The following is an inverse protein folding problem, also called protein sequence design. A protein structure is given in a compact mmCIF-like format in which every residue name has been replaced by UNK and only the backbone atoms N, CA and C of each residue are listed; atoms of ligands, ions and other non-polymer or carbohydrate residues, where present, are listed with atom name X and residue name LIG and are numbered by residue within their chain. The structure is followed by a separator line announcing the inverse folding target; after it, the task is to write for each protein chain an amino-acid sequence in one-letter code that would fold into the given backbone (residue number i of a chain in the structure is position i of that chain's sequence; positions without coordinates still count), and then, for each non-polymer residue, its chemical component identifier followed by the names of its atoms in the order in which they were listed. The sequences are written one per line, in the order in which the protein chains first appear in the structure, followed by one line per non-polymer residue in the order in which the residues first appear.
data_IF_512205497293
#
_entry.id   IF_512205497293
#
_cell.length_a   1.000
_cell.length_b   1.000
_cell.length_c   1.000
_cell.angle_alpha   90.00
_cell.angle_beta   90.00
_cell.angle_gamma   90.00
#
_symmetry.space_group_name_H-M   'P 1'
#
loop_
_entity.id
_entity.type
_entity.pdbx_description
1 polymer ?
#
# COMPACT_ATOMS: atom_id res chain seq x y z
N UNK A 1 -4.70 6.52 11.35
CA UNK A 1 -5.03 5.73 10.25
C UNK A 1 -3.60 4.79 9.57
N UNK A 2 -3.48 4.09 9.05
CA UNK A 2 -2.43 2.80 8.88
C UNK A 2 -2.43 3.92 6.97
N UNK A 3 -2.76 3.84 6.02
CA UNK A 3 -2.62 4.28 5.02
C UNK A 3 -2.20 5.92 5.25
N UNK A 4 -1.38 5.97 4.78
CA UNK A 4 -0.68 7.94 4.64
C UNK A 4 -0.26 7.77 3.21
N UNK A 5 -0.46 9.51 2.89
CA UNK A 5 0.00 9.93 1.50
C UNK A 5 1.60 10.62 1.89
N UNK A 6 2.29 10.88 0.74
CA UNK A 6 3.36 12.10 0.81
C UNK A 6 2.34 13.33 1.36
N UNK A 7 3.28 14.06 2.15
CA UNK A 7 2.58 15.18 2.33
C UNK A 7 2.24 16.08 1.37
N UNK A 8 2.80 16.05 0.16
CA UNK A 8 2.19 16.93 -1.02
C UNK A 8 1.12 15.79 -1.96
N UNK A 9 0.23 15.63 -1.40
CA UNK A 9 -0.77 14.50 -2.13
C UNK A 9 -2.16 14.62 -0.78
N UNK A 10 -2.32 16.06 -0.49
CA UNK A 10 -3.28 15.95 0.72
C UNK A 10 -4.80 16.09 -0.21
N UNK A 11 -4.91 16.32 -1.62
CA UNK A 11 -5.91 15.87 -2.34
C UNK A 11 -6.28 14.16 -1.98
N UNK A 12 -5.92 13.13 -1.89
CA UNK A 12 -5.74 12.06 -2.00
C UNK A 12 -6.34 11.45 -0.53
N UNK A 13 -6.61 12.13 0.48
CA UNK A 13 -6.91 12.42 2.02
C UNK A 13 -8.47 11.27 2.04
N UNK A 14 -9.24 12.21 1.04
CA UNK A 14 -10.72 11.55 1.31
C UNK A 14 -10.13 9.90 0.99
N UNK A 15 -9.74 9.72 -0.06
CA UNK A 15 -9.14 8.39 -0.66
C UNK A 15 -8.75 7.69 -0.25
N UNK A 16 -7.89 7.66 0.88
CA UNK A 16 -6.93 7.08 1.56
C UNK A 16 -7.65 6.53 3.19
N UNK A 17 -9.14 7.57 3.17
CA UNK A 17 -10.38 7.40 4.27
C UNK A 17 -11.10 5.84 3.96
N UNK A 18 -11.38 6.37 2.47
CA UNK A 18 -12.01 4.90 1.67
C UNK A 18 -11.26 3.64 1.23
N UNK A 19 -10.25 3.66 1.35
CA UNK A 19 -9.23 2.55 1.26
C UNK A 19 -9.04 1.80 1.98
N UNK A 20 -8.55 2.87 3.72
CA UNK A 20 -8.42 2.65 4.76
C UNK A 20 -9.68 1.64 5.36
N UNK A 21 -11.31 1.72 5.06
CA UNK A 21 -12.24 1.28 5.07
C UNK A 21 -12.22 -0.16 4.33
N UNK A 22 -12.37 -0.29 3.26
CA UNK A 22 -12.42 -0.78 2.11
C UNK A 22 -11.63 -2.10 2.24
N UNK A 23 -10.21 -1.94 2.82
CA UNK A 23 -9.13 -2.90 3.11
C UNK A 23 -9.58 -3.84 4.29
N UNK A 24 -9.98 -2.72 5.43
CA UNK A 24 -10.48 -3.54 6.71
C UNK A 24 -11.57 -4.37 6.69
N UNK A 25 -12.88 -4.06 5.59
CA UNK A 25 -13.53 -4.60 5.36
C UNK A 25 -13.36 -6.39 4.31
N UNK A 26 -12.46 -6.02 4.03
CA UNK A 26 -11.87 -7.06 3.49
C UNK A 26 -11.15 -8.03 3.79
N UNK A 27 -10.18 -7.66 5.28
CA UNK A 27 -9.33 -8.51 5.41
C UNK A 27 -10.32 -9.21 6.83
N UNK A 28 -11.61 -8.32 7.10
CA UNK A 28 -12.44 -8.94 7.89
C UNK A 28 -13.98 -9.76 7.59
N UNK A 29 -13.66 -10.04 6.22
CA UNK A 29 -14.93 -10.95 5.80
C UNK A 29 -14.82 -12.40 6.14
N UNK A 30 -15.76 -13.07 7.05
CA UNK A 30 -15.80 -14.42 7.26
C UNK A 30 -15.23 -15.14 6.29
N UNK A 31 -15.56 -14.93 4.42
CA UNK A 31 -14.28 -15.98 3.99
C UNK A 31 -12.73 -15.82 4.32
N UNK A 32 -11.88 -14.51 4.89
CA UNK A 32 -10.67 -14.26 4.90
C UNK A 32 -10.86 -14.35 6.31
N UNK A 33 -11.09 -14.59 7.79
CA UNK A 33 -10.83 -14.60 8.79
C UNK A 33 -9.67 -15.84 9.33
N UNK A 34 -9.76 -16.88 8.39
CA UNK A 34 -8.75 -18.13 8.82
C UNK A 34 -8.20 -18.13 7.55
N UNK A 35 -7.92 -16.77 6.70
CA UNK A 35 -6.72 -17.07 5.59
C UNK A 35 -5.35 -16.91 6.79
N UNK A 36 -4.39 -17.65 6.24
CA UNK A 36 -3.14 -17.59 6.99
C UNK A 36 -1.60 -17.48 6.00
N UNK A 37 -1.83 -17.22 4.82
CA UNK A 37 -0.87 -17.52 3.56
C UNK A 37 -0.15 -15.96 3.99
N UNK A 38 1.25 -16.17 3.90
CA UNK A 38 1.87 -15.25 3.82
C UNK A 38 1.64 -13.75 3.57
N UNK A 39 1.24 -13.61 2.29
CA UNK A 39 0.39 -12.12 1.43
C UNK A 39 -0.79 -11.73 2.52
N UNK A 40 -1.07 -12.29 3.12
CA UNK A 40 -2.42 -11.81 3.34
C UNK A 40 -2.14 -11.54 4.66
N UNK A 41 -1.00 -12.30 5.70
CA UNK A 41 -0.41 -12.09 6.93
C UNK A 41 0.21 -10.83 7.03
N UNK A 42 1.11 -10.30 5.94
CA UNK A 42 1.74 -9.11 5.99
C UNK A 42 1.11 -8.16 5.70
N UNK A 43 -0.09 -8.22 4.79
CA UNK A 43 -1.10 -6.83 4.50
C UNK A 43 -1.76 -6.44 5.16
N UNK A 44 -2.25 -7.63 6.43
CA UNK A 44 -3.10 -7.52 7.96
C UNK A 44 -1.92 -7.14 8.83
N UNK A 45 -0.04 -7.02 8.85
CA UNK A 45 0.66 -6.65 9.74
C UNK A 45 1.13 -5.41 9.05
N UNK A 46 0.75 -5.01 7.92
CA UNK A 46 1.56 -3.62 7.31
C UNK A 46 0.00 -2.54 7.64
N UNK A 47 -0.81 -2.99 7.73
CA UNK A 47 -2.40 -2.31 8.25
C UNK A 47 -2.38 -1.78 9.19
N UNK A 48 -1.47 -2.10 10.04
CA UNK A 48 -0.60 -1.92 11.55
C UNK A 48 0.01 -1.54 11.86
N UNK A 49 0.88 -0.68 11.05
CA UNK A 49 2.44 -0.18 10.80
C UNK A 49 2.25 1.36 10.46
N UNK A 50 2.50 1.28 8.69
CA UNK A 50 2.17 2.35 7.66
C UNK A 50 2.56 1.77 6.74
N UNK A 51 1.43 2.00 5.64
CA UNK A 51 1.24 1.49 4.38
C UNK A 51 1.10 3.36 3.46
N UNK A 52 1.90 3.44 2.32
CA UNK A 52 1.58 4.87 1.42
C UNK A 52 0.86 4.09 0.49
N UNK A 53 0.05 5.27 0.05
CA UNK A 53 -0.71 5.02 -1.45
C UNK A 53 0.72 5.29 -2.37
N UNK A 54 0.92 4.52 -3.48
CA UNK A 54 1.87 5.01 -4.34
C UNK A 54 1.50 5.76 -5.48
N UNK A 55 0.40 4.59 -5.91
CA UNK A 55 -0.47 4.94 -7.45
C UNK A 55 -1.93 4.17 -7.15
N UNK A 56 -2.91 5.16 -8.15
CA UNK A 56 -3.97 4.38 -8.49
C UNK A 56 -4.05 4.34 -9.85
N UNK A 57 -4.28 3.22 -10.20
CA UNK A 57 -4.84 2.72 -11.90
C UNK A 57 -6.38 2.38 -11.84
N UNK A 58 -7.06 2.92 -13.12
CA UNK A 58 -8.30 2.56 -13.32
C UNK A 58 -7.86 1.06 -14.11
N UNK A 59 -9.19 0.73 -14.03
CA UNK A 59 -9.63 -0.98 -14.96
C UNK A 59 -8.92 -0.35 -16.49
N UNK A 60 -8.60 -0.89 -17.09
CA UNK A 60 -8.11 -0.85 -18.50
C UNK A 60 -8.73 -1.84 -19.27
N UNK A 61 -10.11 -1.89 -19.82
CA UNK A 61 -10.47 -2.95 -20.50
C UNK A 61 -9.93 -3.28 -22.10
N UNK A 62 -9.36 -2.07 -22.41
CA UNK A 62 -8.48 -2.74 -23.73
C UNK A 62 -6.90 -3.51 -23.05
N UNK A 63 -6.83 -3.65 -22.15
CA UNK A 63 -5.54 -4.37 -21.91
C UNK A 63 -5.96 -5.90 -20.70
N UNK A 64 -7.63 -5.87 -20.87
CA UNK A 64 -8.09 -6.76 -20.18
C UNK A 64 -7.92 -6.74 -18.55
N UNK A 65 -7.73 -5.62 -18.04
CA UNK A 65 -7.83 -4.99 -16.58
C UNK A 65 -9.18 -4.65 -15.91
N UNK A 66 -10.09 -5.58 -15.35
CA UNK A 66 -11.17 -5.39 -15.19
C UNK A 66 -11.57 -4.61 -13.89
N UNK A 67 -10.42 -4.44 -13.16
CA UNK A 67 -10.37 -4.05 -11.35
C UNK A 67 -9.53 -2.57 -11.87
N UNK A 68 -9.90 -2.01 -11.07
CA UNK A 68 -8.50 -0.70 -10.30
C UNK A 68 -7.89 -1.31 -9.48
N UNK A 69 -6.83 -0.51 -9.71
CA UNK A 69 -5.32 -1.14 -9.47
C UNK A 69 -4.89 -0.25 -8.22
N UNK A 70 -4.65 -0.54 -7.33
CA UNK A 70 -4.29 0.27 -5.82
C UNK A 70 -2.96 -0.08 -5.59
N UNK A 71 -1.56 0.64 -5.83
CA UNK A 71 -0.12 0.16 -5.84
C UNK A 71 -0.33 0.85 -4.04
N UNK A 72 0.24 -0.16 -3.06
CA UNK A 72 0.42 0.07 -1.82
C UNK A 72 2.26 -0.37 -1.26
N UNK A 73 2.66 0.36 -0.55
CA UNK A 73 4.03 -0.09 -0.28
C UNK A 73 4.07 0.47 1.32
N UNK A 74 4.89 -1.01 2.14
CA UNK A 74 5.13 -0.32 3.30
C UNK A 74 6.62 -0.56 3.45
N UNK A 75 6.99 -0.13 4.78
CA UNK A 75 8.83 -0.78 4.99
C UNK A 75 8.91 -1.33 5.84
N UNK A 76 9.45 -2.33 6.23
CA UNK A 76 10.11 -3.42 7.57
C UNK A 76 11.53 -3.02 7.47
N UNK A 77 11.53 -2.87 8.48
CA UNK A 77 13.14 -2.64 8.51
C UNK A 77 14.28 -2.28 7.27
N UNK A 78 13.93 -1.02 6.84
CA UNK A 78 14.26 -0.52 5.88
C UNK A 78 13.64 -1.03 4.25
N UNK A 79 13.53 -2.67 4.30
CA UNK A 79 12.84 -3.11 3.13
C UNK A 79 11.04 -3.00 2.43
N UNK A 80 11.12 -2.40 1.46
CA UNK A 80 9.76 -2.14 0.93
C UNK A 80 8.96 -2.98 0.50
N UNK A 81 8.03 -3.37 1.54
CA UNK A 81 7.01 -4.65 1.20
C UNK A 81 5.56 -4.08 0.30
N UNK A 82 5.30 -4.39 -0.80
CA UNK A 82 5.05 -3.87 -1.98
C UNK A 82 3.52 -4.73 -2.39
N UNK A 83 2.46 -4.07 -2.29
CA UNK A 83 1.17 -4.55 -2.90
C UNK A 83 0.16 -3.98 -3.66
N UNK A 84 -0.11 -4.68 -4.60
CA UNK A 84 -1.21 -4.38 -5.84
C UNK A 84 -2.70 -4.64 -5.48
N UNK A 85 -3.34 -3.82 -4.46
CA UNK A 85 -5.01 -3.89 -4.16
C UNK A 85 -5.70 -4.04 -6.24
N UNK A 86 -6.77 -5.10 -5.62
CA UNK A 86 -7.80 -4.94 -7.08
C UNK A 86 -8.83 -4.54 -6.33
N UNK A 87 -9.81 -3.52 -6.96
CA UNK A 87 -10.79 -3.26 -6.21
C UNK A 87 -11.78 -2.68 -7.42
N UNK A 88 -12.74 -3.47 -7.40
CA UNK A 88 -14.07 -2.85 -8.55
C UNK A 88 -14.92 -1.18 -8.33
N UNK A 89 -15.44 -1.10 -9.31
CA UNK A 89 -15.99 0.64 -9.31
C UNK A 89 -16.51 1.04 -8.24
N UNK A 90 -16.94 0.03 -6.78
CA UNK A 90 -17.53 0.83 -5.65
C UNK A 90 -16.55 0.92 -5.01
N UNK A 91 -14.76 1.07 -5.37
CA UNK A 91 -14.13 0.59 -4.34
C UNK A 91 -13.79 -0.43 -3.49
N UNK A 92 -14.64 -1.75 -3.91
CA UNK A 92 -14.46 -3.02 -3.20
C UNK A 92 -13.19 -3.80 -3.43
N UNK A 93 -12.19 -4.22 -2.36
CA UNK A 93 -11.62 -4.98 -2.82
C UNK A 93 -12.53 -5.96 -3.13
N UNK A 94 -11.26 -6.71 -3.63
CA UNK A 94 -12.00 -8.26 -4.32
C UNK A 94 -10.85 -9.30 -4.03
N UNK A 95 -8.90 -8.54 -4.26
CA UNK A 95 -8.27 -9.44 -4.27
C UNK A 95 -6.82 -8.55 -4.15
N UNK A 96 -5.65 -9.05 -3.80
CA UNK A 96 -4.62 -8.57 -3.60
C UNK A 96 -3.68 -9.56 -4.34
N UNK A 97 -2.07 -8.93 -4.33
CA UNK A 97 -1.45 -9.39 -4.14
C UNK A 97 -0.12 -8.86 -3.53
N UNK A 98 1.08 -9.75 -3.47
CA UNK A 98 2.03 -9.15 -2.87
C UNK A 98 2.97 -8.93 -4.01
N UNK A 99 3.34 -7.73 -4.09
CA UNK A 99 4.87 -8.20 -5.39
C UNK A 99 5.98 -8.20 -5.06
N UNK A 100 6.27 -9.42 -5.47
CA UNK A 100 7.85 -9.72 -5.11
C UNK A 100 9.27 -8.73 -5.94
N UNK A 101 8.59 -8.45 -6.82
CA UNK A 101 10.04 -7.54 -7.56
C UNK A 101 9.21 -5.96 -7.81
N UNK A 102 10.23 -5.07 -7.34
CA UNK A 102 9.71 -3.48 -8.05
C UNK A 102 10.06 -3.47 -9.32
N UNK A 103 9.93 -4.11 -10.39
CA UNK A 103 10.03 -4.19 -11.41
C UNK A 103 8.38 -3.85 -11.93
N UNK A 104 7.51 -4.82 -11.37
CA UNK A 104 6.51 -5.03 -11.37
C UNK A 104 5.31 -4.16 -10.90
N UNK A 105 5.62 -3.13 -9.98
CA UNK A 105 5.19 -2.30 -9.59
C UNK A 105 4.87 -0.76 -10.90
N UNK A 106 4.36 -0.07 -10.69
CA UNK A 106 4.09 1.83 -11.64
C UNK A 106 5.47 2.14 -11.80
N UNK A 107 6.18 2.96 -12.48
CA UNK A 107 7.25 3.12 -12.19
C UNK A 107 7.02 4.61 -10.92
N UNK A 108 5.64 5.07 -11.08
CA UNK A 108 5.44 6.06 -9.93
C UNK A 108 6.36 5.56 -8.22
N UNK A 109 5.59 4.19 -8.50
CA UNK A 109 5.92 2.99 -7.22
C UNK A 109 7.56 3.39 -6.93
N UNK A 110 8.08 3.09 -7.78
CA UNK A 110 9.62 2.78 -7.62
C UNK A 110 9.99 4.26 -7.19
N UNK A 111 9.69 4.97 -8.17
CA UNK A 111 9.77 6.39 -7.75
C UNK A 111 9.80 6.99 -6.11
N UNK A 112 8.46 6.48 -6.04
CA UNK A 112 8.58 6.79 -4.42
C UNK A 112 8.74 5.70 -3.31
N UNK A 113 8.96 4.77 -3.84
CA UNK A 113 10.07 4.09 -2.78
C UNK A 113 11.40 4.28 -2.67
N UNK A 114 12.44 4.95 -3.72
CA UNK A 114 13.43 5.75 -3.86
C UNK A 114 13.50 6.71 -2.83
N UNK A 115 12.43 7.71 -2.74
CA UNK A 115 12.45 9.03 -2.23
C UNK A 115 12.43 8.75 -0.85
N UNK A 116 10.94 7.81 -0.71
CA UNK A 116 11.02 7.08 0.59
C UNK A 116 12.01 6.59 1.49
N UNK A 117 12.85 5.90 0.81
CA UNK A 117 14.31 5.26 1.54
C UNK A 117 15.54 6.74 1.69
N UNK A 118 15.52 7.46 0.98
CA UNK A 118 16.53 8.27 1.28
C UNK A 118 15.63 9.62 2.76
N UNK A 119 14.44 9.77 2.67
CA UNK A 119 13.86 10.14 3.96
C UNK A 119 13.56 9.39 5.16
N UNK A 120 13.69 8.16 5.11
CA UNK A 120 13.57 6.84 6.29
C UNK A 120 14.63 6.58 7.10
N UNK A 121 15.78 6.80 5.77
CA UNK A 121 17.49 6.82 6.39
C UNK A 121 17.85 8.02 6.69
N UNK A 122 17.61 9.01 6.96
CA UNK A 122 17.53 10.62 7.47
C UNK A 122 17.39 10.23 8.76
N UNK A 123 16.45 9.95 9.08
CA UNK A 123 15.50 9.98 10.69
C UNK A 123 16.12 8.92 11.67
N UNK A 124 17.02 7.77 10.89
CA UNK A 124 17.44 6.59 11.34
C UNK A 124 19.17 7.24 11.70
N UNK A 125 19.68 8.41 10.98
CA UNK A 125 20.60 8.95 11.22
C UNK A 125 20.60 10.31 12.35
N UNK A 126 19.44 10.35 12.97
CA UNK A 126 19.92 11.82 13.56
C UNK A 126 19.92 10.76 15.02
N UNK A 127 21.93 10.86 15.28
CA UNK A 127 21.80 10.28 16.93
C UNK A 127 21.47 11.64 17.51
N UNK A 128 20.14 10.82 18.36
CA UNK A 128 20.40 11.78 19.87
C UNK A 128 21.89 12.79 19.95
N UNK A 129 21.40 13.90 19.72
CA UNK A 129 22.13 14.99 19.96
C UNK A 129 22.24 14.74 21.77
N UNK A 130 22.96 14.48 22.42
CA UNK A 130 23.18 14.77 24.03
C UNK A 130 22.20 16.03 24.21
N UNK A 131 21.60 16.07 25.09
CA UNK A 131 21.56 17.75 26.19
C UNK A 131 20.86 16.78 27.29
#
# INVERSE_FOLDING_TARGET
MPIKTLETQSHLEGTVMFLNAAIRTYLDRAANINRKDEPFIQLKKMMTHSLYLADLRGANSEEGEKYNQIDLVGFKEGIPICFTLKANANLTVVDFKKEDSLHRMSVKTQALIDDLKSKLSLETRIPYARL
#
